data_IF_609200357329
#
_entry.id   IF_609200357329
#
_cell.length_a   1.000
_cell.length_b   1.000
_cell.length_c   1.000
_cell.angle_alpha   90.00
_cell.angle_beta   90.00
_cell.angle_gamma   90.00
#
_symmetry.space_group_name_H-M   'P 1'
#
loop_
_entity.id
_entity.type
_entity.pdbx_description
1 polymer ?
#
# COMPACT_ATOMS: atom_id res chain seq x y z
N UNK A 1 -13.33 12.87 6.71
CA UNK A 1 -12.99 11.39 5.72
C UNK A 1 -11.77 10.86 5.74
N UNK A 2 -11.87 9.43 6.57
CA UNK A 2 -10.48 8.87 6.98
C UNK A 2 -10.25 7.96 5.68
N UNK A 3 -8.91 7.77 5.38
CA UNK A 3 -8.64 6.34 4.12
C UNK A 3 -6.80 6.01 5.07
N UNK A 4 -7.72 4.61 5.26
CA UNK A 4 -7.06 3.80 5.30
C UNK A 4 -5.80 3.33 4.55
N UNK A 5 -4.58 3.16 4.40
CA UNK A 5 -3.61 2.44 3.70
C UNK A 5 -2.67 1.12 4.72
N UNK A 6 -3.03 -0.15 3.74
CA UNK A 6 -2.26 -1.14 4.55
C UNK A 6 -1.36 -1.68 3.46
N UNK A 7 -0.58 -2.19 3.45
CA UNK A 7 0.56 -2.97 3.25
C UNK A 7 0.64 -4.14 3.74
N UNK A 8 0.12 -5.54 2.77
CA UNK A 8 0.67 -6.64 3.03
C UNK A 8 2.33 -7.06 3.65
N UNK A 9 3.05 -6.47 3.12
CA UNK A 9 4.14 -6.54 2.86
C UNK A 9 5.71 -5.57 3.30
N UNK A 10 5.31 -4.52 4.31
CA UNK A 10 6.20 -3.73 4.46
C UNK A 10 7.85 -3.90 4.69
N UNK A 11 8.16 -5.27 4.60
CA UNK A 11 9.57 -5.44 4.33
C UNK A 11 10.01 -4.72 2.38
N UNK A 12 8.96 -5.04 2.02
CA UNK A 12 9.22 -4.66 0.28
C UNK A 12 8.81 -3.28 -0.23
N UNK A 13 7.30 -2.91 0.61
CA UNK A 13 7.25 -1.31 0.08
C UNK A 13 5.70 -0.70 1.17
N UNK A 14 6.36 0.46 1.05
CA UNK A 14 5.47 0.82 2.45
C UNK A 14 4.51 1.95 1.83
N UNK A 15 3.63 2.41 2.79
CA UNK A 15 2.50 3.56 2.05
C UNK A 15 2.42 4.22 3.16
N UNK A 16 2.24 5.79 2.81
CA UNK A 16 2.33 6.76 3.62
C UNK A 16 0.58 7.16 3.89
N UNK A 17 0.43 7.74 4.54
CA UNK A 17 -1.14 8.57 4.91
C UNK A 17 -1.47 9.14 3.74
N UNK A 18 -0.25 9.48 3.35
CA UNK A 18 -0.94 10.61 1.97
C UNK A 18 -0.81 9.72 0.20
N UNK A 19 -0.41 8.43 0.49
CA UNK A 19 -1.03 7.85 -0.69
C UNK A 19 0.57 7.59 -1.38
N UNK A 20 1.50 7.97 -0.77
CA UNK A 20 2.95 7.94 -1.29
C UNK A 20 3.55 6.14 -0.61
N UNK A 21 3.95 5.38 -2.00
CA UNK A 21 4.50 4.51 -1.63
C UNK A 21 6.24 4.29 -1.81
N UNK A 22 6.41 3.86 -0.96
CA UNK A 22 8.38 3.73 -1.01
C UNK A 22 8.53 2.20 -0.95
N UNK A 23 9.30 1.74 -2.02
CA UNK A 23 9.64 0.64 -2.24
C UNK A 23 11.13 0.22 -1.80
N UNK A 24 10.81 -0.43 -0.54
CA UNK A 24 12.94 -0.77 -0.36
C UNK A 24 13.28 -1.78 -0.52
N UNK A 25 12.53 -2.84 -1.07
CA UNK A 25 13.12 -4.38 -1.06
C UNK A 25 12.30 -4.91 -2.69
N UNK A 26 13.41 -6.02 -2.78
CA UNK A 26 12.90 -6.42 -3.62
C UNK A 26 11.49 -7.50 -4.14
N UNK A 27 10.53 -7.39 -4.82
CA UNK A 27 9.29 -8.47 -4.45
C UNK A 27 8.12 -7.72 -4.80
N UNK A 28 7.18 -8.43 -4.29
CA UNK A 28 5.62 -7.93 -4.69
C UNK A 28 5.40 -7.43 -3.30
N UNK A 29 4.31 -6.48 -3.29
CA UNK A 29 3.21 -5.94 -1.94
C UNK A 29 1.75 -5.52 -2.41
N UNK A 30 1.19 -5.77 -1.82
CA UNK A 30 -0.46 -5.49 -1.87
C UNK A 30 -0.47 -4.53 -1.34
N UNK A 31 -1.00 -3.40 -1.57
CA UNK A 31 -1.50 -2.28 -1.01
C UNK A 31 -3.57 -2.42 -0.81
N UNK A 32 -3.52 -2.50 0.31
CA UNK A 32 -4.67 -1.96 0.64
C UNK A 32 -5.33 -0.79 0.91
N UNK A 33 -6.28 0.16 0.07
CA UNK A 33 -6.53 1.50 0.03
C UNK A 33 -8.00 1.46 1.25
N UNK A 34 -8.99 1.67 2.02
CA UNK A 34 -9.73 1.63 2.71
C UNK A 34 -10.34 3.13 3.16
N UNK A 35 -11.90 3.58 2.49
CA UNK A 35 -12.37 4.97 1.61
C UNK A 35 -13.48 4.87 2.18
N UNK A 36 -13.69 4.95 3.22
CA UNK A 36 -15.23 4.62 3.94
C UNK A 36 -15.86 3.58 3.42
N UNK A 37 -17.17 3.15 2.62
CA UNK A 37 -17.06 2.01 2.55
C UNK A 37 -16.69 1.08 0.86
N UNK A 38 -15.73 1.82 0.73
CA UNK A 38 -15.11 1.03 -0.52
C UNK A 38 -13.53 0.64 -0.23
N UNK A 39 -12.87 -0.06 -1.02
CA UNK A 39 -11.90 -0.60 -0.07
C UNK A 39 -11.41 -1.26 -2.41
N UNK A 40 -10.15 -0.77 -2.39
CA UNK A 40 -9.02 -0.72 -3.39
C UNK A 40 -7.84 -1.90 -3.14
N UNK A 41 -7.72 -3.10 -4.14
CA UNK A 41 -5.95 -3.78 -3.43
C UNK A 41 -5.34 -2.87 -4.48
N UNK A 42 -4.10 -2.45 -4.19
CA UNK A 42 -3.24 -2.12 -5.95
C UNK A 42 -2.17 -3.25 -5.40
N UNK A 43 -1.92 -4.16 -6.67
CA UNK A 43 -0.31 -4.69 -6.47
C UNK A 43 0.58 -3.69 -6.76
N UNK A 44 2.08 -3.82 -5.98
CA UNK A 44 2.92 -2.89 -6.57
C UNK A 44 4.15 -4.02 -6.20
N UNK A 45 4.96 -3.91 -7.12
CA UNK A 45 6.30 -4.76 -7.67
C UNK A 45 7.55 -3.82 -7.41
N UNK A 46 8.51 -4.28 -6.91
CA UNK A 46 9.31 -3.45 -6.98
C UNK A 46 11.08 -4.43 -7.43
N UNK A 47 11.48 -3.70 -8.29
CA UNK A 47 12.78 -4.53 -8.67
C UNK A 47 13.71 -4.35 -8.11
#
# INVERSE_FOLDING_TARGET
KTVTWTTSDKSVATVSSKGVITGKKKGTAKITVKAGKKSYVVTVTVK
#
